data_IF_131706623422
#
_entry.id   IF_131706623422
#
_cell.length_a   1.000
_cell.length_b   1.000
_cell.length_c   1.000
_cell.angle_alpha   90.00
_cell.angle_beta   90.00
_cell.angle_gamma   90.00
#
_symmetry.space_group_name_H-M   'P 1'
#
loop_
_entity.id
_entity.type
_entity.pdbx_description
1 polymer ?
#
# COMPACT_ATOMS: atom_id res chain seq x y z
N UNK A 1 -22.44 -55.59 -11.51
CA UNK A 1 -22.53 -56.03 -12.89
C UNK A 1 -21.75 -54.93 -13.56
N UNK A 2 -20.83 -55.50 -14.55
CA UNK A 2 -20.22 -54.57 -15.53
C UNK A 2 -20.50 -54.61 -17.09
N UNK A 3 -20.86 -53.49 -17.69
CA UNK A 3 -21.19 -53.72 -18.83
C UNK A 3 -21.48 -52.12 -19.78
N UNK A 4 -21.24 -51.84 -21.05
CA UNK A 4 -21.78 -50.45 -21.63
C UNK A 4 -22.87 -49.70 -21.32
N UNK A 5 -23.80 -50.72 -20.76
CA UNK A 5 -24.98 -49.38 -20.20
C UNK A 5 -24.70 -49.01 -18.92
N UNK A 6 -23.99 -49.67 -17.72
CA UNK A 6 -23.25 -49.23 -16.47
C UNK A 6 -22.30 -48.13 -16.92
N UNK A 7 -21.37 -48.31 -18.08
CA UNK A 7 -20.41 -46.96 -18.39
C UNK A 7 -20.76 -45.90 -18.85
N UNK A 8 -21.97 -46.16 -19.55
CA UNK A 8 -22.96 -44.78 -19.84
C UNK A 8 -24.13 -44.09 -19.19
N UNK A 9 -24.20 -44.50 -17.93
CA UNK A 9 -24.91 -44.19 -17.18
C UNK A 9 -23.77 -43.48 -16.20
N UNK A 10 -22.34 -43.91 -15.59
CA UNK A 10 -21.29 -42.97 -14.92
C UNK A 10 -21.08 -42.12 -16.10
N UNK A 11 -20.72 -42.11 -17.08
CA UNK A 11 -20.64 -41.23 -18.00
C UNK A 11 -21.80 -39.78 -18.17
N UNK A 12 -22.86 -40.21 -17.95
CA UNK A 12 -23.67 -39.23 -17.60
C UNK A 12 -23.72 -38.07 -16.44
N UNK A 13 -23.44 -39.26 -15.02
CA UNK A 13 -23.42 -38.73 -13.68
C UNK A 13 -22.11 -37.72 -13.46
N UNK A 14 -21.22 -38.04 -14.07
CA UNK A 14 -19.89 -37.58 -14.29
C UNK A 14 -19.90 -36.04 -15.33
N UNK A 15 -20.64 -36.23 -16.60
CA UNK A 15 -21.20 -34.93 -17.41
C UNK A 15 -21.92 -34.27 -16.40
N UNK A 16 -23.15 -34.50 -15.39
CA UNK A 16 -23.84 -33.41 -14.38
C UNK A 16 -22.78 -32.93 -13.43
N UNK A 17 -21.82 -34.31 -12.65
CA UNK A 17 -21.66 -33.98 -12.03
C UNK A 17 -20.35 -32.36 -12.15
N UNK A 18 -19.82 -32.39 -13.48
CA UNK A 18 -18.94 -32.03 -14.29
C UNK A 18 -19.18 -30.13 -14.10
N UNK A 19 -20.69 -30.27 -14.90
CA UNK A 19 -21.66 -29.16 -14.88
C UNK A 19 -21.36 -28.45 -13.73
N UNK A 20 -22.01 -29.29 -12.54
CA UNK A 20 -22.23 -28.70 -11.10
C UNK A 20 -20.73 -27.99 -10.60
N UNK A 21 -19.82 -29.09 -10.32
CA UNK A 21 -18.16 -28.21 -10.21
C UNK A 21 -18.07 -26.98 -10.60
N UNK A 22 -18.02 -26.99 -12.70
CA UNK A 22 -17.97 -25.78 -13.19
C UNK A 22 -18.70 -24.87 -12.21
N UNK A 23 -19.88 -24.53 -12.71
CA UNK A 23 -21.30 -23.88 -12.05
C UNK A 23 -20.44 -23.22 -10.11
N UNK A 24 -19.82 -23.96 -9.20
CA UNK A 24 -19.76 -23.88 -8.15
C UNK A 24 -18.09 -23.16 -8.46
N UNK A 25 -17.68 -23.41 -9.31
CA UNK A 25 -16.17 -22.52 -9.62
C UNK A 25 -16.69 -21.27 -10.12
N UNK A 26 -17.24 -21.19 -10.92
CA UNK A 26 -18.06 -19.69 -11.63
C UNK A 26 -18.16 -18.68 -10.33
N UNK A 27 -19.22 -19.06 -9.76
CA UNK A 27 -19.60 -18.40 -8.36
C UNK A 27 -17.92 -17.96 -7.82
N UNK A 28 -17.52 -18.93 -7.49
CA UNK A 28 -16.02 -18.85 -6.35
C UNK A 28 -15.34 -17.86 -7.20
N UNK A 29 -15.65 -17.69 -8.31
CA UNK A 29 -14.16 -16.79 -9.28
C UNK A 29 -15.03 -15.49 -9.38
N UNK A 30 -16.63 -14.98 -9.38
CA UNK A 30 -17.19 -14.03 -9.20
C UNK A 30 -17.27 -13.35 -7.73
N UNK A 31 -16.92 -14.33 -6.90
CA UNK A 31 -17.04 -13.48 -5.39
C UNK A 31 -15.66 -13.06 -5.08
N UNK A 32 -14.51 -13.69 -5.92
CA UNK A 32 -13.34 -13.31 -6.06
C UNK A 32 -13.15 -12.21 -6.67
N UNK A 33 -13.76 -12.01 -7.30
CA UNK A 33 -13.61 -10.79 -8.72
C UNK A 33 -13.89 -9.50 -7.50
N UNK A 34 -15.17 -9.58 -7.06
CA UNK A 34 -15.75 -8.79 -6.42
C UNK A 34 -14.81 -8.58 -5.18
N UNK A 35 -14.84 -9.48 -4.09
CA UNK A 35 -13.59 -9.42 -3.51
C UNK A 35 -12.47 -8.45 -3.86
N UNK A 36 -11.71 -8.83 -4.89
CA UNK A 36 -10.68 -8.17 -5.12
C UNK A 36 -10.72 -6.68 -5.64
N UNK A 37 -12.27 -6.24 -6.21
CA UNK A 37 -12.62 -5.19 -6.77
C UNK A 37 -13.23 -3.98 -5.24
N UNK A 38 -13.38 -4.13 -4.32
CA UNK A 38 -13.52 -3.90 -3.07
C UNK A 38 -12.49 -3.95 -2.27
N UNK A 39 -11.43 -4.63 -2.23
CA UNK A 39 -10.10 -4.52 -1.83
C UNK A 39 -9.68 -2.90 -2.36
N UNK A 40 -9.87 -3.24 -3.60
CA UNK A 40 -8.92 -2.47 -4.32
C UNK A 40 -9.38 -0.32 -3.93
N UNK A 41 -10.67 -0.53 -3.81
CA UNK A 41 -11.69 0.10 -3.35
C UNK A 41 -10.55 1.11 -2.03
N UNK A 42 -10.74 -0.12 -1.28
CA UNK A 42 -10.86 0.15 0.49
C UNK A 42 -9.30 0.29 0.62
N UNK A 43 -7.98 -0.18 0.27
CA UNK A 43 -7.19 0.65 -0.06
C UNK A 43 -6.81 1.93 -0.44
N UNK A 44 -7.51 2.32 -1.89
CA UNK A 44 -7.84 3.94 -2.29
C UNK A 44 -8.29 4.86 -1.10
N UNK A 45 -9.60 4.37 -0.31
CA UNK A 45 -9.89 4.71 0.93
C UNK A 45 -9.08 5.03 1.66
N UNK A 46 -8.43 4.08 3.02
CA UNK A 46 -7.31 3.74 3.74
C UNK A 46 -6.29 5.15 3.60
N UNK A 47 -5.98 5.27 2.12
CA UNK A 47 -4.94 6.54 2.18
C UNK A 47 -5.65 7.51 1.79
N UNK A 48 -6.76 8.01 1.86
CA UNK A 48 -7.71 8.86 1.90
C UNK A 48 -7.94 9.25 3.38
N UNK A 49 -7.98 8.38 4.37
CA UNK A 49 -8.19 8.38 5.45
C UNK A 49 -6.94 8.99 6.28
N UNK A 50 -5.64 7.90 5.79
CA UNK A 50 -4.70 8.37 6.40
C UNK A 50 -4.35 9.73 6.36
N UNK A 51 -4.32 10.59 5.04
CA UNK A 51 -4.17 11.98 4.54
C UNK A 51 -4.76 13.02 5.64
N UNK A 52 -6.14 12.59 5.35
CA UNK A 52 -7.11 13.22 6.27
C UNK A 52 -6.52 13.30 7.66
N UNK A 53 -6.33 11.92 8.36
CA UNK A 53 -5.68 12.28 9.50
C UNK A 53 -4.80 12.99 10.09
N UNK A 54 -3.50 13.21 9.25
CA UNK A 54 -2.39 13.94 9.00
C UNK A 54 -2.62 15.39 9.02
N UNK A 55 -3.84 15.79 8.30
CA UNK A 55 -4.36 17.28 8.80
C UNK A 55 -5.23 18.00 9.30
N UNK A 56 -5.88 16.84 9.63
CA UNK A 56 -6.49 17.03 11.20
C UNK A 56 -5.73 17.04 12.05
N UNK A 57 -4.75 16.16 12.22
CA UNK A 57 -3.90 16.36 13.69
C UNK A 57 -2.87 17.77 13.64
N UNK A 58 -1.89 17.94 12.72
CA UNK A 58 -1.68 19.40 11.70
C UNK A 58 -2.69 20.66 12.45
N UNK A 59 -3.89 20.63 12.12
CA UNK A 59 -4.76 21.57 12.54
C UNK A 59 -5.37 21.61 13.97
N UNK A 60 -5.57 20.49 14.95
CA UNK A 60 -5.55 20.26 16.31
C UNK A 60 -4.51 20.63 16.72
N UNK A 61 -3.15 20.34 16.26
CA UNK A 61 -1.62 20.75 17.11
C UNK A 61 -2.03 22.62 16.63
N UNK A 62 -2.42 22.99 15.58
CA UNK A 62 -2.10 24.52 15.45
C UNK A 62 -3.42 25.61 16.45
N UNK A 63 -4.62 24.90 16.43
CA UNK A 63 -5.48 25.12 17.48
C UNK A 63 -5.04 25.24 18.59
N UNK A 64 -4.77 24.09 19.36
CA UNK A 64 -3.48 23.73 20.89
C UNK A 64 -2.23 25.15 20.81
N UNK A 65 -1.52 25.39 19.90
CA UNK A 65 -0.24 26.16 20.34
C UNK A 65 -1.54 27.24 20.21
N UNK A 66 -2.30 27.93 19.63
CA UNK A 66 -3.03 29.13 19.81
C UNK A 66 -3.87 29.77 20.98
N UNK A 67 -4.22 28.58 21.55
CA UNK A 67 -5.40 28.11 22.97
C UNK A 67 -3.81 28.70 23.80
N UNK A 68 -3.37 28.19 23.75
CA UNK A 68 -2.10 28.16 25.11
C UNK A 68 -1.04 29.31 25.02
N UNK A 69 -0.75 29.64 23.61
CA UNK A 69 -0.49 31.14 23.84
C UNK A 69 -1.46 32.37 24.41
N UNK A 70 -2.88 32.53 23.73
CA UNK A 70 -3.50 32.70 24.44
C UNK A 70 -4.05 33.28 25.68
N UNK A 71 -4.15 31.73 26.42
CA UNK A 71 -3.95 31.49 27.72
C UNK A 71 -2.66 32.12 28.85
N UNK A 72 -1.37 31.45 28.11
CA UNK A 72 -0.42 32.19 29.07
C UNK A 72 0.18 33.44 28.72
N UNK A 73 -0.79 34.35 27.92
CA UNK A 73 -0.53 35.94 27.61
C UNK A 73 -0.06 36.47 28.83
N UNK A 74 0.83 36.47 28.86
CA UNK A 74 0.93 37.87 30.41
C UNK A 74 1.93 37.39 31.61
N UNK A 75 1.72 35.94 31.76
CA UNK A 75 2.77 34.76 32.52
C UNK A 75 4.06 35.22 32.37
N UNK A 76 4.85 35.13 33.24
CA UNK A 76 5.91 34.68 33.12
C UNK A 76 6.64 33.47 32.49
N UNK A 77 7.65 33.35 31.67
CA UNK A 77 8.38 32.00 30.96
C UNK A 77 8.71 31.06 31.99
N UNK A 78 7.62 29.42 31.55
CA UNK A 78 7.66 28.73 32.14
C UNK A 78 8.85 27.80 32.44
N UNK A 79 9.50 26.89 33.44
CA UNK A 79 10.88 26.00 32.91
C UNK A 79 10.49 25.11 31.99
N UNK A 80 9.35 24.44 31.98
CA UNK A 80 8.90 23.53 30.87
C UNK A 80 8.87 24.27 29.53
N UNK A 81 8.72 25.55 29.10
CA UNK A 81 8.36 26.31 28.53
C UNK A 81 9.66 26.50 27.39
N UNK A 82 10.29 26.67 28.34
CA UNK A 82 12.17 27.15 28.15
C UNK A 82 12.62 25.71 27.45
N UNK A 83 12.83 24.34 28.37
CA UNK A 83 12.63 23.18 28.07
C UNK A 83 12.47 22.32 26.81
N UNK A 84 11.04 23.11 26.20
CA UNK A 84 10.38 22.35 24.99
C UNK A 84 11.49 23.01 23.91
N UNK A 85 11.24 24.73 24.37
CA UNK A 85 12.09 25.64 22.88
C UNK A 85 13.68 24.99 22.67
N UNK A 86 14.36 24.72 23.86
CA UNK A 86 15.76 23.83 23.50
C UNK A 86 15.24 22.55 22.76
N UNK A 87 14.53 22.03 22.98
CA UNK A 87 14.59 20.64 21.88
C UNK A 87 14.17 21.36 20.69
N UNK A 88 13.22 22.14 20.62
CA UNK A 88 12.92 22.15 19.55
C UNK A 88 14.41 23.28 18.82
N UNK A 89 14.94 23.61 19.01
CA UNK A 89 16.20 24.93 18.26
C UNK A 89 16.98 23.22 17.63
N UNK A 90 17.26 22.18 18.96
CA UNK A 90 18.43 21.34 18.41
C UNK A 90 17.84 20.57 17.40
N UNK A 91 16.29 20.13 17.42
CA UNK A 91 15.87 19.50 15.87
C UNK A 91 16.20 20.29 14.84
N UNK A 92 15.16 21.55 14.88
CA UNK A 92 15.85 22.46 13.70
C UNK A 92 16.84 21.97 13.44
N UNK A 93 18.17 22.77 14.17
CA UNK A 93 19.50 22.66 14.20
C UNK A 93 19.81 21.64 12.97
N UNK A 94 19.42 20.33 13.76
CA UNK A 94 19.87 18.95 13.21
C UNK A 94 19.15 19.38 11.84
N UNK A 95 18.29 19.70 11.74
CA UNK A 95 17.43 19.55 9.88
C UNK A 95 17.75 20.46 9.47
N UNK A 96 17.92 21.49 9.42
CA UNK A 96 18.75 22.71 8.60
C UNK A 96 20.53 22.63 8.80
N UNK A 97 21.10 21.41 9.12
CA UNK A 97 22.49 21.21 8.81
C UNK A 97 22.23 20.91 7.61
N UNK A 98 22.96 21.69 7.20
CA UNK A 98 23.44 21.34 5.72
C UNK A 98 24.15 20.13 4.87
N UNK A 99 24.72 19.15 5.78
CA UNK A 99 25.39 17.72 5.55
C UNK A 99 24.35 17.02 4.97
N UNK A 100 23.15 16.70 6.00
CA UNK A 100 22.19 15.35 5.55
C UNK A 100 20.98 15.32 5.16
N UNK A 101 20.00 16.33 5.07
CA UNK A 101 19.04 16.38 4.68
C UNK A 101 18.87 17.05 3.27
N UNK A 102 19.09 18.21 2.71
CA UNK A 102 19.22 18.98 1.26
C UNK A 102 20.01 18.15 0.34
N UNK A 103 21.37 17.87 0.96
CA UNK A 103 22.21 17.44 -0.14
C UNK A 103 21.60 15.99 -0.92
N UNK A 104 21.34 15.31 0.57
CA UNK A 104 20.58 13.93 0.27
C UNK A 104 19.58 13.78 -0.75
N UNK A 105 18.51 14.61 -0.46
CA UNK A 105 16.85 15.13 -0.82
C UNK A 105 17.26 15.15 -2.41
N UNK A 106 18.32 16.51 -2.98
CA UNK A 106 18.65 16.67 -3.73
C UNK A 106 19.27 15.84 -4.57
N UNK A 107 20.63 15.21 -4.14
CA UNK A 107 21.01 13.75 -4.93
C UNK A 107 20.03 12.61 -5.24
N UNK A 108 19.46 12.34 -4.56
CA UNK A 108 17.94 11.20 -4.41
C UNK A 108 17.36 11.71 -5.89
N UNK A 109 17.26 13.09 -5.50
CA UNK A 109 16.26 13.72 -7.05
C UNK A 109 16.71 13.65 -8.14
N UNK A 110 17.65 14.29 -8.46
CA UNK A 110 18.88 14.27 -9.43
C UNK A 110 19.01 12.66 -9.87
N UNK A 111 19.32 11.58 -8.99
CA UNK A 111 19.51 10.41 -9.42
C UNK A 111 18.84 9.60 -9.61
N UNK A 112 17.11 9.77 -9.26
CA UNK A 112 15.60 9.11 -9.86
C UNK A 112 15.65 10.03 -10.98
N UNK A 113 15.72 11.76 -11.48
CA UNK A 113 15.46 12.46 -12.68
C UNK A 113 16.70 11.32 -13.93
N UNK A 114 17.72 11.37 -13.30
CA UNK A 114 18.96 10.37 -14.57
C UNK A 114 18.24 8.79 -14.13
N UNK A 115 17.92 8.36 -13.64
CA UNK A 115 17.38 6.69 -13.66
C UNK A 115 16.25 6.46 -14.62
N UNK A 116 15.53 7.78 -14.75
CA UNK A 116 13.78 7.65 -15.55
C UNK A 116 14.65 8.42 -16.71
N UNK A 117 15.41 8.58 -16.91
CA UNK A 117 15.55 9.16 -18.44
C UNK A 117 16.00 8.35 -19.70
N UNK A 118 16.14 7.07 -19.08
CA UNK A 118 16.91 6.06 -20.01
C UNK A 118 16.67 4.10 -19.83
N UNK A 119 15.00 4.64 -19.53
CA UNK A 119 14.23 3.13 -19.45
C UNK A 119 13.40 2.94 -20.20
N UNK A 120 13.42 3.57 -21.42
CA UNK A 120 12.11 3.38 -22.41
C UNK A 120 12.70 2.47 -23.60
N UNK A 121 12.90 1.24 -24.09
CA UNK A 121 12.67 0.30 -25.58
C UNK A 121 12.79 -1.23 -25.55
N UNK A 122 14.03 -1.41 -24.52
CA UNK A 122 14.69 -2.64 -24.52
C UNK A 122 13.99 -3.94 -23.83
N UNK A 123 12.97 -3.69 -22.72
CA UNK A 123 12.50 -5.01 -22.31
C UNK A 123 11.12 -5.22 -22.72
N UNK A 124 10.16 -4.97 -23.65
CA UNK A 124 9.32 -5.42 -24.15
C UNK A 124 9.09 -6.26 -24.97
N UNK A 125 9.92 -7.81 -25.37
CA UNK A 125 9.86 -8.66 -25.99
C UNK A 125 10.33 -9.92 -25.12
N UNK A 126 11.22 -9.92 -24.14
CA UNK A 126 12.29 -10.97 -23.25
C UNK A 126 11.14 -11.52 -21.84
N UNK A 127 10.33 -10.67 -21.82
CA UNK A 127 9.53 -10.72 -20.06
C UNK A 127 8.56 -11.74 -20.28
N UNK A 128 7.65 -11.84 -21.19
CA UNK A 128 6.15 -12.19 -20.87
C UNK A 128 6.46 -13.87 -20.44
N UNK A 129 7.36 -14.69 -20.59
CA UNK A 129 7.52 -16.25 -20.67
C UNK A 129 8.10 -16.19 -19.21
N UNK A 130 9.30 -15.69 -18.63
CA UNK A 130 9.70 -15.33 -17.69
C UNK A 130 9.02 -14.60 -16.58
N UNK A 131 8.52 -13.67 -16.98
CA UNK A 131 8.09 -13.07 -15.80
C UNK A 131 6.59 -14.32 -15.18
N UNK A 132 5.60 -15.43 -16.02
CA UNK A 132 4.93 -16.48 -15.32
C UNK A 132 5.52 -17.37 -14.91
N UNK A 133 6.77 -17.49 -15.22
CA UNK A 133 7.73 -18.64 -14.27
C UNK A 133 7.84 -18.11 -13.02
N UNK A 134 8.32 -16.78 -12.99
CA UNK A 134 8.69 -16.24 -11.80
C UNK A 134 7.73 -15.81 -10.96
N UNK A 135 6.25 -15.74 -11.30
CA UNK A 135 4.85 -15.11 -10.72
C UNK A 135 4.79 -16.21 -9.96
N UNK A 136 4.77 -17.46 -10.77
CA UNK A 136 4.30 -19.05 -9.97
C UNK A 136 4.93 -19.54 -8.88
N UNK A 137 6.85 -19.28 -9.31
CA UNK A 137 7.51 -19.25 -8.15
C UNK A 137 7.11 -18.02 -6.59
N UNK A 138 6.75 -17.13 -6.91
CA UNK A 138 6.81 -16.19 -6.07
C UNK A 138 5.48 -16.51 -5.28
N UNK A 139 4.64 -16.65 -5.68
CA UNK A 139 3.03 -17.18 -5.24
C UNK A 139 3.54 -18.30 -4.27
N UNK A 140 4.36 -19.69 -4.38
CA UNK A 140 4.84 -20.88 -3.83
C UNK A 140 5.11 -20.29 -2.49
N UNK A 141 5.68 -19.57 -2.06
CA UNK A 141 6.45 -18.74 -0.98
C UNK A 141 5.83 -18.25 0.32
N UNK A 142 4.23 -17.85 -0.19
CA UNK A 142 3.44 -17.25 1.47
C UNK A 142 2.60 -18.12 1.51
N UNK A 143 2.65 -18.38 3.26
CA UNK A 143 2.06 -19.48 3.98
C UNK A 143 0.99 -18.55 4.38
N UNK A 144 -0.63 -19.35 4.30
CA UNK A 144 -2.02 -18.98 4.83
C UNK A 144 -1.40 -18.62 6.35
#
# INVERSE_FOLDING_TARGET
MVGFKELLRRLKVQDQMTKQHQTRLDIISEDISELQKNQTTSVAKIAQYKRKLMDLSHRTLQVLIKQEIQRKSGYAIQADEEQLRVQLDTIQGELNAPTQFKVTTSKTIILKFVSGGSADKKLCNLQAGILYTCVSYLQLELPF
#
